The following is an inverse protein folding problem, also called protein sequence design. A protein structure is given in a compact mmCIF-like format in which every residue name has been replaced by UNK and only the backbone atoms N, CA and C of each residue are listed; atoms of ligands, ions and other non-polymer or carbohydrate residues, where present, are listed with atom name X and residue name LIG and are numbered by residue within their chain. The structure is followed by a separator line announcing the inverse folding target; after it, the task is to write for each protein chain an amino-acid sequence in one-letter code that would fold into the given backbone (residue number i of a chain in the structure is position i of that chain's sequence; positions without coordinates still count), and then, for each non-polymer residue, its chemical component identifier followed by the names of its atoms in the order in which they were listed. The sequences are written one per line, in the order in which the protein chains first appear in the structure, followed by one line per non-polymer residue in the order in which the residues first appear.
data_IF_474094732070
#
_entry.id   IF_474094732070
#
_cell.length_a   1.000
_cell.length_b   1.000
_cell.length_c   1.000
_cell.angle_alpha   90.00
_cell.angle_beta   90.00
_cell.angle_gamma   90.00
#
_symmetry.space_group_name_H-M   'P 1'
#
loop_
_entity.id
_entity.type
_entity.pdbx_description
1 polymer ?
#
# COMPACT_ATOMS: atom_id res chain seq x y z
N UNK A 1 19.68 1.09 3.19
CA UNK A 1 20.18 2.22 2.76
C UNK A 1 20.85 3.06 3.12
N UNK A 2 22.48 3.15 3.00
CA UNK A 2 23.00 4.58 4.12
C UNK A 2 22.69 5.59 3.14
N UNK A 3 22.45 6.89 4.18
CA UNK A 3 22.09 8.04 3.47
C UNK A 3 23.05 8.81 2.74
N UNK A 4 24.03 8.17 3.14
CA UNK A 4 25.69 8.93 2.20
C UNK A 4 25.96 8.62 0.99
N UNK A 5 24.91 7.56 0.56
CA UNK A 5 25.34 6.94 -0.88
C UNK A 5 24.38 7.39 -1.53
N UNK A 6 23.42 7.86 -1.19
CA UNK A 6 22.16 8.69 -2.10
C UNK A 6 22.86 10.15 -2.48
N UNK A 7 23.23 9.72 -3.79
CA UNK A 7 23.47 11.39 -4.91
C UNK A 7 22.49 11.97 -5.27
N UNK A 8 22.32 13.16 -5.12
CA UNK A 8 21.48 14.17 -6.01
C UNK A 8 22.45 15.58 -6.25
N UNK A 9 21.70 15.87 -7.92
CA UNK A 9 22.37 16.88 -8.39
C UNK A 9 22.29 18.48 -8.15
N UNK A 10 22.94 18.46 -7.75
CA UNK A 10 23.10 19.98 -7.33
C UNK A 10 24.01 21.14 -7.84
N UNK A 11 23.63 22.13 -7.70
CA UNK A 11 24.07 23.56 -8.26
C UNK A 11 25.14 24.11 -6.99
N UNK A 12 26.48 23.69 -7.39
CA UNK A 12 27.02 24.40 -6.39
C UNK A 12 27.94 25.84 -7.15
N UNK A 13 28.04 26.51 -6.11
CA UNK A 13 28.93 27.79 -6.92
C UNK A 13 30.43 27.45 -6.50
N UNK A 14 31.66 27.39 -7.82
CA UNK A 14 32.67 27.02 -7.67
C UNK A 14 33.64 28.29 -8.18
N UNK A 15 34.23 29.71 -7.63
CA UNK A 15 34.52 30.57 -8.12
C UNK A 15 33.73 31.44 -8.41
N UNK A 16 32.73 31.66 -8.29
CA UNK A 16 31.33 32.51 -9.37
C UNK A 16 30.88 31.73 -10.04
N UNK A 17 31.18 30.69 -10.46
CA UNK A 17 30.54 29.64 -11.16
C UNK A 17 29.66 28.35 -11.08
N UNK A 18 28.23 28.64 -11.60
CA UNK A 18 27.33 27.72 -11.14
C UNK A 18 27.59 25.98 -11.63
N UNK A 19 27.70 25.32 -11.54
CA UNK A 19 27.82 23.67 -11.76
C UNK A 19 27.16 22.86 -11.49
N UNK A 20 26.56 22.27 -12.23
CA UNK A 20 25.77 21.03 -11.82
C UNK A 20 26.60 19.87 -11.06
N UNK A 21 26.30 18.97 -10.11
CA UNK A 21 27.19 18.20 -9.63
C UNK A 21 26.35 17.21 -8.91
N UNK A 22 26.64 15.91 -8.73
CA UNK A 22 26.20 14.71 -8.03
C UNK A 22 26.89 14.96 -6.37
N UNK A 23 26.02 15.29 -5.05
CA UNK A 23 26.71 15.11 -4.08
C UNK A 23 25.58 14.57 -3.29
N UNK A 24 26.26 13.93 -2.34
CA UNK A 24 25.78 13.10 -1.06
C UNK A 24 24.51 14.29 -0.31
N UNK A 25 23.45 12.91 -0.30
CA UNK A 25 22.25 14.08 0.91
C UNK A 25 22.89 14.78 1.91
N UNK A 26 22.62 16.14 1.48
CA UNK A 26 23.48 16.94 3.03
C UNK A 26 21.84 17.10 4.05
N UNK A 27 22.12 17.42 5.43
CA UNK A 27 21.38 17.67 6.45
C UNK A 27 20.66 19.08 6.47
N UNK A 28 20.77 19.92 5.54
CA UNK A 28 20.13 20.93 5.13
C UNK A 28 18.80 20.80 4.19
N UNK A 29 17.59 21.50 4.51
CA UNK A 29 16.66 21.31 4.46
C UNK A 29 15.98 22.34 3.03
N UNK A 30 16.94 23.19 2.66
CA UNK A 30 17.06 24.21 1.09
C UNK A 30 16.92 23.04 -0.01
N UNK A 31 17.54 21.88 -0.25
CA UNK A 31 16.70 21.13 -1.31
C UNK A 31 15.51 19.73 -1.07
N UNK A 32 15.08 19.94 -0.01
CA UNK A 32 13.89 18.68 0.41
C UNK A 32 13.68 18.58 -0.27
N UNK A 33 12.50 19.29 -1.29
CA UNK A 33 11.95 18.68 -2.38
C UNK A 33 12.46 17.94 -3.38
N UNK A 34 14.10 18.47 -3.86
CA UNK A 34 14.73 17.79 -4.40
C UNK A 34 14.94 15.90 -4.09
N UNK A 35 15.10 16.03 -2.60
CA UNK A 35 15.46 15.14 -1.65
C UNK A 35 13.75 13.84 -2.08
N UNK A 36 12.56 14.80 -2.02
CA UNK A 36 11.38 13.75 -2.21
C UNK A 36 11.30 13.60 -3.24
N UNK A 37 10.97 14.26 -4.23
CA UNK A 37 11.19 13.91 -5.67
C UNK A 37 12.49 12.06 -6.29
N UNK A 38 13.40 12.01 -5.56
CA UNK A 38 14.16 11.13 -5.96
C UNK A 38 13.91 9.62 -4.96
N UNK A 39 13.43 9.99 -4.27
CA UNK A 39 12.81 9.21 -2.72
C UNK A 39 11.18 8.69 -3.38
N UNK A 40 10.15 9.71 -4.12
CA UNK A 40 9.05 8.67 -4.59
C UNK A 40 9.53 8.50 -5.69
N UNK A 41 10.88 8.84 -6.32
CA UNK A 41 11.20 7.82 -8.06
C UNK A 41 11.72 6.69 -7.37
N UNK A 42 12.40 6.56 -6.52
CA UNK A 42 13.19 5.34 -5.71
C UNK A 42 11.84 4.40 -5.55
N UNK A 43 10.86 4.98 -4.74
CA UNK A 43 9.90 4.15 -4.40
C UNK A 43 8.77 3.43 -5.46
N UNK A 44 8.59 4.57 -6.87
CA UNK A 44 7.34 3.70 -7.89
C UNK A 44 8.55 3.10 -8.45
N UNK A 45 9.57 2.92 -8.83
CA UNK A 45 10.46 2.04 -9.41
C UNK A 45 10.90 1.01 -8.86
N UNK A 46 10.83 0.71 -7.37
CA UNK A 46 10.35 -0.34 -6.29
C UNK A 46 9.54 -1.00 -5.81
N UNK A 47 8.41 -0.53 -6.37
CA UNK A 47 6.75 -0.79 -6.43
C UNK A 47 6.35 -1.47 -7.93
N UNK A 48 7.38 -0.97 -9.20
CA UNK A 48 7.43 -1.59 -10.07
C UNK A 48 7.68 -2.78 -10.49
N UNK A 49 9.15 -2.72 -9.91
CA UNK A 49 9.86 -4.18 -9.82
C UNK A 49 9.34 -5.05 -9.08
N UNK A 50 8.72 -5.05 -7.84
CA UNK A 50 7.78 -5.96 -6.86
C UNK A 50 6.18 -5.96 -8.22
N UNK A 51 5.94 -5.49 -8.25
CA UNK A 51 4.50 -5.23 -9.16
C UNK A 51 5.30 -6.48 -10.49
N UNK A 52 6.31 -6.68 -10.78
CA UNK A 52 6.40 -6.89 -12.62
C UNK A 52 7.23 -8.61 -12.07
N UNK A 53 7.91 -8.97 -11.00
CA UNK A 53 8.12 -10.06 -9.98
C UNK A 53 7.22 -11.16 -10.79
N UNK A 54 7.90 -12.33 -11.08
CA UNK A 54 6.94 -13.30 -11.11
C UNK A 54 6.28 -13.92 -9.89
N UNK A 55 5.25 -14.59 -10.07
CA UNK A 55 4.53 -14.73 -8.64
C UNK A 55 4.74 -16.44 -8.47
N UNK A 56 5.54 -16.80 -7.00
CA UNK A 56 6.03 -18.15 -6.65
C UNK A 56 4.87 -17.93 -5.97
N UNK A 57 4.68 -19.84 -5.81
CA UNK A 57 3.74 -20.62 -5.64
C UNK A 57 3.31 -20.36 -4.26
N UNK A 58 4.37 -19.69 -2.96
CA UNK A 58 3.86 -18.86 -2.01
C UNK A 58 2.79 -17.87 -1.93
N UNK A 59 2.77 -17.24 -3.12
CA UNK A 59 1.81 -15.98 -3.54
C UNK A 59 0.21 -16.83 -3.85
N UNK A 60 0.31 -18.09 -5.00
CA UNK A 60 -0.90 -18.51 -4.77
C UNK A 60 -1.45 -19.23 -3.54
N UNK A 61 -0.59 -19.49 -2.68
CA UNK A 61 -1.26 -20.26 -1.61
C UNK A 61 -2.03 -18.43 -0.60
N UNK A 62 -1.04 -17.54 -0.48
CA UNK A 62 -1.58 -16.75 0.17
C UNK A 62 -3.01 -15.67 0.30
N UNK A 63 -3.18 -16.06 -1.90
CA UNK A 63 -4.31 -15.75 -2.54
C UNK A 63 -5.21 -16.95 -2.19
N UNK A 64 -5.20 -17.86 -2.34
CA UNK A 64 -6.31 -19.03 -1.98
C UNK A 64 -6.88 -18.56 -0.10
N UNK A 65 -5.68 -18.39 0.71
CA UNK A 65 -6.05 -17.95 1.96
C UNK A 65 -7.17 -16.65 2.03
N UNK A 66 -7.03 -15.47 1.22
CA UNK A 66 -8.15 -14.65 1.11
C UNK A 66 -9.44 -14.83 1.13
N UNK A 67 -9.53 -15.91 0.16
CA UNK A 67 -10.21 -16.56 -0.07
C UNK A 67 -11.33 -17.42 0.63
N UNK A 68 -10.74 -17.95 1.60
CA UNK A 68 -11.36 -18.64 2.77
C UNK A 68 -11.85 -17.12 3.87
N UNK A 69 -12.90 -17.91 4.32
CA UNK A 69 -13.44 -17.23 5.74
C UNK A 69 -12.26 -17.93 6.64
N UNK A 70 -12.47 -17.03 7.83
CA UNK A 70 -11.67 -17.52 9.20
C UNK A 70 -12.80 -17.32 10.08
N UNK A 71 -12.38 -18.22 11.55
CA UNK A 71 -12.94 -18.53 12.18
C UNK A 71 -11.72 -17.42 13.47
N UNK A 72 -12.03 -16.57 14.05
CA UNK A 72 -11.42 -15.75 15.13
C UNK A 72 -12.44 -15.76 16.28
N UNK A 73 -11.84 -16.40 17.25
CA UNK A 73 -12.46 -16.04 18.45
C UNK A 73 -14.01 -16.34 18.91
N UNK A 74 -14.55 -17.66 17.43
CA UNK A 74 -16.13 -17.88 17.69
C UNK A 74 -16.47 -16.73 16.58
N UNK A 75 -15.87 -15.86 16.33
CA UNK A 75 -16.25 -14.88 15.12
C UNK A 75 -15.96 -14.87 13.50
N UNK A 76 -16.80 -15.69 13.08
CA UNK A 76 -16.28 -15.49 11.73
C UNK A 76 -16.06 -14.48 10.50
N UNK A 77 -15.27 -14.06 10.37
CA UNK A 77 -14.83 -13.20 9.69
C UNK A 77 -14.84 -13.63 8.12
N UNK A 78 -15.14 -12.99 7.21
CA UNK A 78 -15.92 -12.99 5.92
C UNK A 78 -14.30 -12.97 4.97
N UNK A 79 -14.40 -13.82 4.10
CA UNK A 79 -13.47 -14.11 3.05
C UNK A 79 -13.20 -12.57 2.15
N UNK A 80 -12.18 -12.15 1.72
CA UNK A 80 -11.83 -11.30 0.58
C UNK A 80 -12.01 -12.06 -1.07
N UNK A 81 -12.42 -11.17 -1.74
CA UNK A 81 -12.08 -11.40 -3.11
C UNK A 81 -11.22 -10.64 -4.01
N UNK A 82 -9.93 -11.05 -3.80
CA UNK A 82 -9.18 -10.64 -4.86
C UNK A 82 -9.28 -9.32 -5.91
N UNK A 83 -9.99 -10.15 -6.76
CA UNK A 83 -10.84 -9.75 -7.96
C UNK A 83 -11.68 -8.53 -8.28
N UNK A 84 -12.16 -8.36 -6.86
CA UNK A 84 -13.37 -7.50 -5.93
C UNK A 84 -12.73 -5.80 -6.19
N UNK A 85 -12.90 -4.83 -6.96
CA UNK A 85 -11.97 -3.56 -7.04
C UNK A 85 -12.11 -2.85 -5.25
N UNK A 86 -13.03 -3.00 -4.74
CA UNK A 86 -13.56 -2.44 -3.06
C UNK A 86 -12.23 -3.30 -2.20
N UNK A 87 -12.14 -4.42 -2.53
CA UNK A 87 -11.42 -5.10 -1.87
C UNK A 87 -9.84 -4.69 -2.15
N UNK A 88 -9.64 -4.47 -4.34
CA UNK A 88 -8.46 -4.02 -4.02
C UNK A 88 -7.62 -2.62 -3.70
N UNK A 89 -8.91 -1.70 -3.65
CA UNK A 89 -8.75 -0.42 -3.44
C UNK A 89 -8.19 -0.19 -1.65
N UNK A 90 -9.24 -0.97 -0.98
CA UNK A 90 -8.73 -1.37 0.70
C UNK A 90 -7.26 -1.30 0.76
N UNK A 91 -6.65 -2.21 -0.02
CA UNK A 91 -5.56 -3.16 0.22
C UNK A 91 -4.57 -2.22 0.00
N UNK A 92 -5.10 -1.45 -1.53
CA UNK A 92 -3.64 -0.10 -2.06
C UNK A 92 -3.91 0.80 -0.80
N UNK A 93 -4.77 1.14 -0.19
CA UNK A 93 -5.01 2.23 0.74
C UNK A 93 -4.11 1.82 2.11
N UNK A 94 -4.38 0.24 2.60
CA UNK A 94 -3.66 -0.14 3.80
C UNK A 94 -1.87 -0.46 3.30
N UNK A 95 -1.86 -0.23 2.11
CA UNK A 95 -0.08 -0.70 1.85
C UNK A 95 0.34 0.92 1.48
N UNK A 96 -0.33 2.22 1.58
CA UNK A 96 0.13 3.38 1.63
C UNK A 96 1.64 3.43 2.47
N UNK A 97 2.50 3.81 1.50
CA UNK A 97 3.94 3.89 2.16
C UNK A 97 3.68 4.85 3.49
N UNK A 98 3.33 6.08 3.80
CA UNK A 98 3.29 6.50 4.75
C UNK A 98 2.76 5.84 6.36
N UNK A 99 1.67 4.60 5.21
CA UNK A 99 0.94 3.27 6.63
C UNK A 99 2.39 2.36 7.26
N UNK A 100 3.19 2.50 6.56
CA UNK A 100 4.69 1.61 6.97
C UNK A 100 5.17 2.03 8.15
N UNK A 101 5.35 3.17 8.20
CA UNK A 101 6.34 4.08 9.31
C UNK A 101 6.04 3.92 10.34
N UNK A 102 4.30 5.05 10.44
CA UNK A 102 3.72 5.83 11.61
C UNK A 102 2.38 4.64 11.89
N UNK A 103 2.45 3.79 10.86
CA UNK A 103 1.19 2.61 10.89
C UNK A 103 -0.30 3.59 11.19
N UNK A 104 -1.38 3.66 10.89
CA UNK A 104 -2.72 4.22 10.97
C UNK A 104 -4.06 3.71 11.67
N UNK A 105 -4.92 4.85 11.72
CA UNK A 105 -5.98 4.78 12.45
C UNK A 105 -7.11 4.74 11.56
N UNK A 106 -8.28 4.63 12.23
CA UNK A 106 -9.55 4.43 11.51
C UNK A 106 -9.54 5.96 10.64
N UNK A 107 -9.52 6.85 11.63
CA UNK A 107 -9.61 8.52 10.60
C UNK A 107 -8.79 8.61 9.33
N UNK A 108 -7.44 7.91 9.15
CA UNK A 108 -6.34 7.68 8.27
C UNK A 108 -6.71 7.16 7.15
N UNK A 109 -7.45 5.62 7.35
CA UNK A 109 -7.94 4.76 6.31
C UNK A 109 -9.08 5.54 5.61
N UNK A 110 -9.95 6.36 6.23
CA UNK A 110 -11.25 6.84 5.64
C UNK A 110 -10.30 7.99 5.31
N UNK A 111 -9.43 8.61 5.43
CA UNK A 111 -9.12 9.79 4.46
C UNK A 111 -8.77 8.91 2.83
N UNK A 112 -8.05 7.77 2.96
CA UNK A 112 -7.47 7.14 1.84
C UNK A 112 -8.96 6.52 1.24
N UNK A 113 -10.39 5.90 2.23
CA UNK A 113 -11.14 5.24 0.52
C UNK A 113 -12.24 6.50 0.85
N UNK A 114 -12.22 7.36 0.83
CA UNK A 114 -13.42 8.27 0.87
C UNK A 114 -12.83 9.86 0.08
N UNK A 115 -12.96 9.91 -1.12
CA UNK A 115 -12.22 11.26 -1.92
C UNK A 115 -12.99 12.54 -1.53
N UNK A 116 -13.86 12.65 -0.83
CA UNK A 116 -14.86 13.81 -0.12
C UNK A 116 -15.20 13.97 1.14
N UNK A 117 -15.21 14.84 1.42
CA UNK A 117 -15.83 15.18 3.03
C UNK A 117 -17.09 14.70 3.14
N UNK A 118 -17.84 13.86 4.58
CA UNK A 118 -19.22 13.42 4.89
C UNK A 118 -19.78 14.78 4.64
N UNK A 119 -21.03 14.43 3.73
CA UNK A 119 -21.95 15.79 3.72
C UNK A 119 -22.96 16.08 4.90
N UNK A 120 -23.04 15.00 5.77
CA UNK A 120 -23.64 14.86 6.99
C UNK A 120 -23.24 13.59 8.32
N UNK A 121 -23.30 14.42 9.68
CA UNK A 121 -23.01 13.84 10.75
C UNK A 121 -23.50 12.03 10.57
N UNK A 122 -24.28 11.62 9.58
CA UNK A 122 -25.45 10.71 9.67
C UNK A 122 -24.02 9.42 8.34
N UNK A 123 -23.40 10.34 7.70
CA UNK A 123 -22.68 9.81 6.39
C UNK A 123 -21.58 9.65 6.95
N UNK A 124 -21.00 10.46 8.05
CA UNK A 124 -19.61 10.56 8.75
C UNK A 124 -19.69 9.39 9.93
N UNK A 125 -20.31 8.83 10.54
CA UNK A 125 -20.78 7.91 11.55
C UNK A 125 -20.81 6.42 10.55
N UNK A 126 -21.71 6.50 9.21
CA UNK A 126 -21.84 5.41 8.80
C UNK A 126 -20.43 5.14 7.60
N UNK A 127 -19.33 5.90 7.55
CA UNK A 127 -18.06 6.05 7.16
C UNK A 127 -17.20 5.18 8.44
N UNK A 128 -17.33 5.63 9.06
CA UNK A 128 -16.61 5.07 10.64
C UNK A 128 -16.91 4.09 10.96
N UNK A 129 -18.13 3.45 10.62
CA UNK A 129 -18.35 1.81 11.17
C UNK A 129 -17.79 0.98 10.11
N UNK A 130 -18.38 1.46 8.72
CA UNK A 130 -17.68 0.59 7.56
C UNK A 130 -16.27 0.42 8.04
N UNK A 131 -15.51 1.83 7.75
CA UNK A 131 -14.01 1.66 8.23
C UNK A 131 -13.66 0.47 9.56
N UNK A 132 -14.54 0.78 10.24
CA UNK A 132 -13.85 -0.11 11.85
C UNK A 132 -14.36 -2.06 11.14
N UNK A 133 -15.22 -2.20 10.30
CA UNK A 133 -15.57 -3.09 10.12
C UNK A 133 -14.45 -3.81 9.05
N UNK A 134 -13.79 -3.46 8.20
CA UNK A 134 -12.78 -3.21 7.25
C UNK A 134 -11.83 -3.40 7.62
N UNK A 135 -11.32 -2.65 8.63
CA UNK A 135 -10.37 -2.66 10.20
C UNK A 135 -10.01 -4.23 11.01
N UNK A 136 -11.53 -5.05 11.48
CA UNK A 136 -11.98 -5.83 12.03
C UNK A 136 -11.68 -7.04 11.22
N UNK A 137 -12.11 -7.31 9.69
CA UNK A 137 -12.02 -8.14 8.97
C UNK A 137 -10.14 -8.14 8.52
N UNK A 138 -9.37 -7.01 8.00
CA UNK A 138 -8.22 -7.07 8.13
C UNK A 138 -7.48 -7.80 8.92
N UNK A 139 -7.50 -7.51 10.45
CA UNK A 139 -7.02 -8.28 11.63
C UNK A 139 -7.27 -10.00 11.47
N UNK A 140 -9.10 -9.84 11.36
CA UNK A 140 -9.26 -11.51 11.11
C UNK A 140 -8.68 -12.09 10.30
N UNK A 141 -7.87 -11.67 9.23
CA UNK A 141 -7.17 -12.24 8.44
C UNK A 141 -5.49 -12.13 8.79
N UNK A 142 -5.61 -11.33 9.70
CA UNK A 142 -4.17 -11.32 10.45
C UNK A 142 -3.09 -10.28 9.41
N UNK A 143 -3.70 -10.04 8.38
CA UNK A 143 -3.18 -8.72 7.62
C UNK A 143 -2.35 -7.53 8.42
N UNK A 144 -3.13 -6.94 9.65
CA UNK A 144 -2.74 -5.99 9.91
C UNK A 144 -2.63 -6.22 11.25
N UNK A 145 -2.05 -5.64 12.57
CA UNK A 145 -1.92 -6.43 13.78
C UNK A 145 -1.99 -4.70 14.71
N UNK A 146 -2.62 -4.55 15.80
CA UNK A 146 -3.44 -3.47 16.72
C UNK A 146 -1.95 -3.30 17.38
N UNK A 147 -1.33 -2.22 17.45
CA UNK A 147 0.19 -1.29 18.58
C UNK A 147 -0.31 -1.22 19.72
N UNK A 148 -0.17 -2.46 20.48
CA UNK A 148 -0.11 -2.08 22.18
C UNK A 148 -1.83 -1.98 22.26
N UNK A 149 -1.83 -1.07 23.17
CA UNK A 149 -3.15 -0.69 23.48
C UNK A 149 -4.33 0.07 22.63
N UNK A 150 -3.44 0.93 22.06
CA UNK A 150 -3.72 2.12 21.05
C UNK A 150 -4.50 1.96 20.01
N UNK A 151 -5.69 2.66 19.65
CA UNK A 151 -6.29 2.09 17.98
C UNK A 151 -5.50 2.75 17.18
N UNK A 152 -4.19 2.49 17.01
CA UNK A 152 -2.99 2.42 15.83
C UNK A 152 -2.73 0.79 15.09
N UNK A 153 -3.10 1.01 13.70
CA UNK A 153 -2.66 -0.53 13.42
C UNK A 153 -1.33 -0.52 12.34
N UNK A 154 -0.68 -1.64 12.28
CA UNK A 154 0.77 -1.75 11.59
C UNK A 154 0.36 -2.74 10.36
N UNK A 155 0.26 -2.80 9.21
CA UNK A 155 0.38 -4.02 8.15
C UNK A 155 1.77 -4.97 9.13
N UNK A 156 1.13 -6.27 8.92
CA UNK A 156 2.29 -7.40 8.83
C UNK A 156 2.96 -8.23 8.25
N UNK A 157 3.87 -8.40 8.07
CA UNK A 157 5.12 -8.95 7.38
C UNK A 157 3.76 -10.17 5.93
N UNK A 158 2.91 -10.90 6.73
CA UNK A 158 1.69 -11.73 6.12
C UNK A 158 0.48 -10.97 5.66
N UNK A 159 0.55 -9.73 6.11
CA UNK A 159 -0.14 -8.25 5.17
C UNK A 159 0.24 -8.55 3.98
N UNK A 160 1.52 -8.04 3.73
CA UNK A 160 2.58 -7.41 2.44
C UNK A 160 2.16 -8.92 1.78
N UNK A 161 2.40 -9.95 2.25
CA UNK A 161 2.69 -11.19 1.24
C UNK A 161 1.48 -11.52 0.32
N UNK A 162 0.22 -11.36 1.80
CA UNK A 162 -0.86 -11.83 0.62
C UNK A 162 -1.74 -10.14 -0.03
N UNK A 163 -1.76 -9.44 0.64
CA UNK A 163 -2.43 -8.31 -0.58
C UNK A 163 -1.84 -7.58 -1.71
N UNK A 164 -0.13 -7.68 -1.65
CA UNK A 164 0.21 -7.03 -2.44
C UNK A 164 0.06 -8.16 -3.88
N UNK A 165 0.49 -9.14 -3.74
CA UNK A 165 -0.30 -10.64 -5.24
C UNK A 165 -1.55 -10.12 -5.27
N UNK A 166 -2.73 -9.86 -4.71
CA UNK A 166 -3.83 -9.52 -4.84
C UNK A 166 -3.92 -8.43 -5.68
N UNK A 167 -3.59 -7.06 -5.44
CA UNK A 167 -3.44 -5.87 -6.08
C UNK A 167 -2.92 -6.32 -7.40
N UNK A 168 -1.64 -7.09 -7.57
CA UNK A 168 -0.68 -7.38 -8.80
C UNK A 168 -1.40 -8.13 -9.35
N UNK A 169 -2.04 -9.15 -8.75
CA UNK A 169 -3.57 -10.27 -9.86
C UNK A 169 -4.58 -9.68 -10.40
N UNK A 170 -5.10 -8.61 -9.77
CA UNK A 170 -5.99 -7.83 -10.27
C UNK A 170 -5.96 -6.66 -11.19
N UNK A 171 -4.65 -6.44 -10.89
CA UNK A 171 -3.90 -5.43 -11.88
C UNK A 171 -3.36 -5.44 -13.33
N UNK A 172 -2.52 -6.46 -13.14
CA UNK A 172 -2.04 -7.01 -14.06
C UNK A 172 -2.67 -8.23 -14.90
N UNK A 173 -2.50 -9.05 -13.94
CA UNK A 173 -2.58 -10.48 -14.70
C UNK A 173 -4.06 -10.70 -15.15
N UNK A 174 -4.78 -10.49 -14.51
CA UNK A 174 -6.50 -10.58 -14.86
C UNK A 174 -6.86 -10.57 -15.53
N UNK A 175 -7.07 -9.09 -16.17
CA UNK A 175 -7.46 -8.61 -17.39
C UNK A 175 -6.78 -9.31 -18.59
N UNK A 176 -5.38 -9.52 -18.79
CA UNK A 176 -4.61 -10.34 -19.51
C UNK A 176 -5.21 -11.65 -19.80
N UNK A 177 -5.56 -12.58 -18.69
CA UNK A 177 -5.94 -13.76 -18.84
C UNK A 177 -7.54 -13.69 -19.15
N UNK A 178 -8.39 -12.89 -18.82
CA UNK A 178 -9.61 -12.77 -19.54
C UNK A 178 -9.92 -12.34 -20.56
N UNK A 179 -8.83 -11.46 -21.08
CA UNK A 179 -9.47 -10.72 -22.51
C UNK A 179 -8.82 -12.36 -23.82
N UNK A 180 -7.65 -13.23 -23.11
CA UNK A 180 -7.00 -14.55 -23.86
C UNK A 180 -8.09 -15.37 -23.86
N UNK A 181 -9.09 -15.77 -22.57
CA UNK A 181 -9.99 -16.90 -22.18
C UNK A 181 -11.41 -16.29 -23.12
N UNK A 182 -11.73 -14.77 -23.23
CA UNK A 182 -12.85 -14.40 -24.07
C UNK A 182 -12.53 -14.05 -26.00
N UNK A 183 -11.39 -14.20 -26.29
CA UNK A 183 -10.56 -14.68 -27.54
C UNK A 183 -10.87 -15.91 -28.16
N UNK A 184 -10.59 -17.15 -26.87
CA UNK A 184 -10.44 -17.94 -27.34
C UNK A 184 -12.04 -19.04 -27.29
N UNK A 185 -13.06 -18.11 -27.16
CA UNK A 185 -13.76 -18.82 -26.67
C UNK A 185 -15.16 -18.20 -28.14
N UNK A 186 -14.57 -17.72 -29.28
CA UNK A 186 -15.59 -17.34 -30.61
C UNK A 186 -14.90 -18.23 -32.12
#
# INVERSE_FOLDING_TARGET
NNPREFKVLRVIDQNGEKHPRWRPMGKSVEHFWRYAQVADGANRRLIDALANAPLKGEATQELDELCRSRDRDGTRVPRFNPVDAHTVLLFIAVLSGEFAITGFRNRDLQAKLFDTAPPDDREARRRTHQTSRLIAKLRGHRLIAKIGTSRLYRVTARGIKAMWPAIRFRKNDFPIDFQRLASAGC
#
